data_IF_400242995605
#
_entry.id   IF_400242995605
#
_cell.length_a   1.000
_cell.length_b   1.000
_cell.length_c   1.000
_cell.angle_alpha   90.00
_cell.angle_beta   90.00
_cell.angle_gamma   90.00
#
_symmetry.space_group_name_H-M   'P 1'
#
loop_
_entity.id
_entity.type
_entity.pdbx_description
1 polymer ?
#
# COMPACT_ATOMS: atom_id res chain seq x y z
N UNK A 1 -5.09 1.29 -6.12
CA UNK A 1 -4.99 -0.44 -5.89
C UNK A 1 -3.81 -0.91 -7.39
N UNK A 2 -3.12 -1.42 -7.44
CA UNK A 2 -2.17 -1.70 -8.37
C UNK A 2 -1.66 -3.27 -7.66
N UNK A 3 -1.63 -4.03 -8.57
CA UNK A 3 -0.86 -5.36 -8.29
C UNK A 3 1.14 -5.70 -8.06
N UNK A 4 1.32 -4.50 -8.87
CA UNK A 4 2.92 -4.70 -8.95
C UNK A 4 3.29 -3.48 -7.92
N UNK A 5 4.29 -3.32 -7.23
CA UNK A 5 5.24 -2.09 -6.88
C UNK A 5 5.75 -1.20 -7.65
N UNK A 6 4.88 0.08 -7.12
CA UNK A 6 5.20 1.16 -8.36
C UNK A 6 6.33 1.60 -8.05
N UNK A 7 7.21 1.38 -6.79
CA UNK A 7 8.32 2.28 -6.25
C UNK A 7 9.21 1.88 -6.84
N UNK A 8 10.42 2.48 -7.21
CA UNK A 8 11.68 2.30 -7.73
C UNK A 8 12.61 1.26 -7.37
N UNK A 9 13.11 0.07 -7.39
CA UNK A 9 13.89 -0.80 -6.99
C UNK A 9 13.11 -1.97 -6.47
N UNK A 10 11.69 -1.84 -5.82
CA UNK A 10 11.13 -2.56 -4.86
C UNK A 10 11.05 -3.86 -5.40
N UNK A 11 11.54 -4.49 -6.79
CA UNK A 11 11.44 -5.95 -7.20
C UNK A 11 12.65 -5.77 -7.92
N UNK A 12 12.71 -6.89 -8.62
CA UNK A 12 14.25 -7.10 -9.81
C UNK A 12 13.33 -6.46 -10.99
N UNK A 13 14.43 -5.98 -11.69
CA UNK A 13 14.01 -5.18 -13.06
C UNK A 13 13.21 -5.95 -13.47
N UNK A 14 13.63 -7.63 -14.02
CA UNK A 14 12.98 -8.06 -14.73
C UNK A 14 11.62 -8.24 -14.35
N UNK A 15 11.07 -8.13 -13.20
CA UNK A 15 9.63 -8.10 -12.72
C UNK A 15 9.25 -6.99 -12.34
N UNK A 16 9.43 -5.78 -12.65
CA UNK A 16 9.23 -4.89 -12.42
C UNK A 16 7.93 -3.93 -13.53
N UNK A 17 7.06 -3.31 -12.93
CA UNK A 17 6.51 -2.71 -14.36
C UNK A 17 7.27 -1.86 -15.20
N UNK A 18 7.42 -2.12 -16.55
CA UNK A 18 7.56 -1.55 -17.57
C UNK A 18 7.62 0.20 -17.65
N UNK A 19 6.51 0.12 -17.29
CA UNK A 19 5.72 2.00 -16.95
C UNK A 19 5.47 2.15 -15.87
N UNK A 20 6.32 1.73 -14.98
CA UNK A 20 6.79 2.17 -13.40
C UNK A 20 6.85 3.99 -13.68
N UNK A 21 7.41 4.43 -14.06
CA UNK A 21 8.06 6.21 -14.30
C UNK A 21 6.99 6.88 -14.52
N UNK A 22 5.42 6.39 -15.22
CA UNK A 22 4.39 7.05 -15.90
C UNK A 22 3.43 6.80 -14.80
N UNK A 23 3.54 5.82 -14.19
CA UNK A 23 2.42 5.59 -13.36
C UNK A 23 2.77 6.47 -12.18
N UNK A 24 4.38 6.56 -11.68
CA UNK A 24 4.67 7.48 -10.44
C UNK A 24 4.61 8.71 -10.80
N UNK A 25 4.80 9.45 -12.08
CA UNK A 25 4.22 10.88 -12.87
C UNK A 25 2.84 10.98 -12.49
N UNK A 26 1.67 10.30 -12.83
CA UNK A 26 0.60 10.33 -12.20
C UNK A 26 0.32 10.20 -10.87
N UNK A 27 1.03 9.50 -9.92
CA UNK A 27 1.06 9.80 -8.43
C UNK A 27 1.17 10.60 -8.05
N UNK A 28 2.51 11.41 -8.66
CA UNK A 28 3.18 12.51 -8.19
C UNK A 28 2.41 14.06 -8.39
N UNK A 29 1.48 13.87 -9.52
CA UNK A 29 0.34 14.73 -10.33
C UNK A 29 -0.75 15.12 -9.26
N UNK A 30 -1.11 13.58 -9.51
CA UNK A 30 -3.01 13.35 -8.29
C UNK A 30 -3.03 13.21 -6.92
N UNK A 31 -1.82 12.71 -6.49
CA UNK A 31 -1.63 12.40 -5.30
C UNK A 31 -2.58 11.09 -4.89
N UNK A 32 -1.89 10.54 -3.94
CA UNK A 32 -3.05 9.59 -3.41
C UNK A 32 -2.57 9.08 -1.86
N UNK A 33 -3.60 9.09 -0.64
CA UNK A 33 -3.37 8.63 0.52
C UNK A 33 -2.48 7.57 0.65
N UNK A 34 -3.04 6.95 0.18
CA UNK A 34 -1.88 5.39 0.54
C UNK A 34 -2.65 4.14 -1.30
N UNK A 35 -1.53 3.48 -1.33
CA UNK A 35 -1.35 2.56 -2.37
C UNK A 35 -0.60 1.25 -1.86
N UNK A 36 -1.81 0.74 -2.52
CA UNK A 36 -1.57 -1.10 -2.08
C UNK A 36 -1.32 -1.86 -3.33
N UNK A 37 -0.36 -2.26 -2.69
CA UNK A 37 0.19 -3.35 -4.20
C UNK A 37 0.48 -5.07 -3.40
N UNK A 38 0.76 -5.80 -4.39
CA UNK A 38 1.28 -7.08 -3.78
C UNK A 38 2.31 -7.31 -4.61
N UNK A 39 3.34 -8.65 -4.99
CA UNK A 39 4.18 -9.23 -6.30
C UNK A 39 5.24 -9.50 -5.55
N UNK A 40 5.74 -8.19 -5.14
CA UNK A 40 6.91 -8.29 -4.17
C UNK A 40 6.44 -9.31 -2.75
N UNK A 41 7.08 -10.92 -2.52
CA UNK A 41 6.46 -11.90 -1.68
C UNK A 41 6.63 -11.58 -0.36
N UNK A 42 7.26 -10.51 -0.05
CA UNK A 42 7.50 -9.98 1.55
C UNK A 42 6.23 -8.72 1.96
N UNK A 43 5.90 -8.34 3.31
CA UNK A 43 4.96 -7.22 3.08
C UNK A 43 6.11 -6.33 3.54
N UNK A 44 5.55 -5.04 2.73
CA UNK A 44 7.18 -3.84 3.13
C UNK A 44 6.28 -2.44 2.49
N UNK A 45 6.86 -1.73 3.47
CA UNK A 45 6.65 -0.32 2.87
C UNK A 45 6.82 0.47 2.26
N UNK A 46 6.84 1.06 1.27
CA UNK A 46 7.65 1.72 0.28
C UNK A 46 6.72 3.06 0.18
N UNK A 47 7.78 4.31 -0.42
CA UNK A 47 7.09 5.75 -0.84
C UNK A 47 7.35 6.07 -1.72
N UNK A 48 6.46 6.77 -2.34
CA UNK A 48 6.46 7.45 -3.65
C UNK A 48 6.35 9.00 -3.77
N UNK A 49 6.79 9.85 -4.59
CA UNK A 49 6.68 11.44 -4.72
C UNK A 49 5.02 11.29 -4.79
N UNK A 50 4.52 11.91 -3.92
CA UNK A 50 3.18 12.81 -4.37
C UNK A 50 3.48 14.24 -4.62
N UNK A 51 2.14 14.86 -5.01
CA UNK A 51 2.15 16.81 -4.80
C UNK A 51 2.62 17.44 -4.06
N UNK A 52 2.16 17.37 -2.41
CA UNK A 52 2.77 18.04 -1.76
C UNK A 52 3.55 16.57 -0.52
N UNK A 53 3.48 16.01 -0.17
CA UNK A 53 4.07 14.48 0.58
C UNK A 53 4.41 13.72 0.06
N UNK A 54 4.91 12.66 0.48
CA UNK A 54 5.37 11.19 -0.16
C UNK A 54 3.63 10.56 0.58
N UNK A 55 3.86 9.38 -0.82
CA UNK A 55 2.47 8.48 -1.00
C UNK A 55 3.22 7.33 -0.11
N UNK A 56 2.43 6.74 0.98
CA UNK A 56 2.70 5.42 1.07
C UNK A 56 2.07 4.26 0.35
N UNK A 57 3.21 3.58 0.21
CA UNK A 57 2.70 2.18 -0.47
C UNK A 57 2.94 0.83 0.41
N UNK A 58 1.62 0.52 0.35
CA UNK A 58 1.86 -0.64 1.30
C UNK A 58 2.03 -2.50 0.42
N UNK A 59 2.79 -2.91 0.90
CA UNK A 59 2.94 -4.26 -0.15
C UNK A 59 1.91 -5.13 0.90
N UNK A 60 1.20 -5.28 0.30
CA UNK A 60 0.21 -7.19 0.90
C UNK A 60 0.73 -8.27 0.71
N UNK A 61 0.83 -9.22 1.57
CA UNK A 61 1.19 -10.46 1.23
C UNK A 61 0.52 -11.61 0.55
N UNK A 62 0.62 -12.55 -0.10
CA UNK A 62 -0.04 -13.77 -0.45
C UNK A 62 -0.68 -14.61 0.34
N UNK A 63 -2.04 -14.04 0.30
CA UNK A 63 -2.94 -15.00 1.61
C UNK A 63 -2.84 -16.86 0.99
N UNK A 64 -1.87 -16.79 -0.40
CA UNK A 64 -2.03 -18.61 -0.56
C UNK A 64 -0.49 -18.95 -0.88
N UNK A 65 0.03 -17.94 -0.18
CA UNK A 65 1.77 -18.51 0.05
C UNK A 65 1.97 -19.59 0.72
N UNK A 66 2.25 -20.95 -0.31
CA UNK A 66 2.89 -21.82 0.84
C UNK A 66 3.80 -21.53 1.57
N UNK A 67 3.98 -21.91 2.96
CA UNK A 67 4.77 -21.97 3.90
C UNK A 67 6.42 -22.52 3.43
N UNK A 68 7.53 -21.41 3.09
CA UNK A 68 8.68 -22.46 3.34
C UNK A 68 9.51 -21.41 3.67
N UNK A 69 10.95 -21.92 3.98
CA UNK A 69 11.82 -21.33 4.67
C UNK A 69 12.77 -20.00 4.62
N UNK A 70 12.05 -19.44 3.26
CA UNK A 70 12.29 -18.33 2.64
C UNK A 70 11.51 -16.87 2.88
N UNK A 71 10.36 -17.12 3.33
CA UNK A 71 9.19 -16.14 3.38
C UNK A 71 8.31 -16.89 4.67
N UNK A 72 7.62 -15.73 5.02
CA UNK A 72 6.78 -15.87 6.17
C UNK A 72 5.08 -16.59 6.27
N UNK A 73 4.59 -17.50 5.01
CA UNK A 73 3.91 -18.22 4.35
C UNK A 73 2.89 -17.17 3.82
N UNK A 74 1.42 -17.97 4.46
CA UNK A 74 0.20 -17.17 4.39
C UNK A 74 -0.04 -16.09 4.77
N UNK A 75 -0.29 -14.48 4.11
CA UNK A 75 -0.56 -13.59 5.19
C UNK A 75 -1.57 -12.57 4.76
N UNK A 76 -2.72 -12.22 5.23
CA UNK A 76 -3.17 -10.98 5.00
C UNK A 76 -3.11 -10.27 5.80
N UNK A 77 -3.98 -9.02 5.29
CA UNK A 77 -3.80 -7.60 6.27
C UNK A 77 -5.43 -7.07 5.87
N UNK A 78 -5.86 -7.21 7.15
CA UNK A 78 -6.88 -6.51 7.35
C UNK A 78 -6.80 -4.64 7.97
N UNK A 79 -7.50 -3.80 6.64
CA UNK A 79 -7.16 -2.06 6.89
C UNK A 79 -8.64 -1.76 7.52
N UNK A 80 -8.15 -0.94 8.41
CA UNK A 80 -9.31 -0.16 9.11
C UNK A 80 -8.87 1.51 8.56
N UNK A 81 -9.47 2.65 7.34
CA UNK A 81 -9.41 3.49 7.24
C UNK A 81 -9.93 4.57 8.32
N UNK A 82 -9.29 5.26 8.85
CA UNK A 82 -10.29 6.57 9.93
C UNK A 82 -9.74 7.97 9.36
N UNK A 83 -10.50 8.91 9.50
CA UNK A 83 -10.68 10.00 9.68
C UNK A 83 -10.34 10.74 11.13
N UNK A 84 -9.49 11.58 11.36
CA UNK A 84 -9.51 11.67 12.88
C UNK A 84 -8.82 13.47 12.54
N UNK A 85 -8.78 14.16 14.17
CA UNK A 85 -8.48 15.67 13.87
C UNK A 85 -6.64 15.42 13.59
N UNK A 86 -5.76 14.48 13.91
CA UNK A 86 -4.54 14.57 13.21
C UNK A 86 -4.56 13.89 11.46
N UNK A 87 -5.43 14.44 10.91
CA UNK A 87 -5.29 13.67 9.50
C UNK A 87 -6.10 12.20 9.73
N UNK A 88 -5.98 11.52 8.36
CA UNK A 88 -6.32 10.37 7.63
C UNK A 88 -5.42 9.55 8.22
N UNK A 89 -5.83 8.17 8.84
CA UNK A 89 -4.68 7.24 9.36
C UNK A 89 -5.82 5.73 8.85
N UNK A 90 -4.75 4.75 8.87
CA UNK A 90 -5.26 2.88 8.32
C UNK A 90 -4.35 2.38 9.84
N UNK A 91 -5.28 1.61 10.24
CA UNK A 91 -5.09 0.50 11.21
C UNK A 91 -4.53 -0.61 10.24
N UNK A 92 -3.72 -1.27 10.41
CA UNK A 92 -3.42 -2.62 10.07
C UNK A 92 -3.11 -3.40 10.81
N UNK A 93 -3.87 -4.87 10.80
CA UNK A 93 -3.57 -6.05 11.51
C UNK A 93 -3.17 -6.77 10.41
N UNK A 94 -2.33 -7.92 10.91
CA UNK A 94 -1.69 -8.82 10.11
C UNK A 94 -2.28 -10.24 10.89
N UNK A 95 -2.43 -10.66 9.69
CA UNK A 95 -2.89 -12.02 10.28
C UNK A 95 -2.33 -13.24 9.48
N UNK A 96 -1.81 -14.13 9.56
CA UNK A 96 -0.84 -15.22 9.65
C UNK A 96 -1.62 -16.68 9.30
N UNK A 97 -0.95 -17.13 8.79
CA UNK A 97 -1.82 -18.82 8.18
C UNK A 97 -0.59 -19.15 9.66
N UNK A 98 -1.25 -20.10 10.50
CA UNK A 98 -0.66 -21.04 11.50
C UNK A 98 -1.11 -22.47 10.57
N UNK A 99 0.27 -23.52 10.76
CA UNK A 99 -0.33 -24.44 10.48
C UNK A 99 -0.75 -25.85 11.78
N UNK A 100 -0.24 -25.30 12.92
CA UNK A 100 -1.05 -25.86 14.08
C UNK A 100 -1.92 -25.41 14.20
N UNK A 101 -2.93 -24.76 13.77
CA UNK A 101 -4.12 -24.19 14.34
C UNK A 101 -5.02 -24.48 13.29
N UNK A 102 -4.49 -24.51 12.53
CA UNK A 102 -5.33 -24.45 10.78
C UNK A 102 -6.28 -23.58 10.58
N UNK A 103 -5.35 -22.15 10.77
CA UNK A 103 -6.29 -21.24 10.84
C UNK A 103 -5.14 -19.49 10.30
N UNK A 104 -6.06 -18.87 10.45
CA UNK A 104 -5.40 -17.27 10.21
C UNK A 104 -5.27 -16.88 11.56
N UNK A 105 -4.19 -16.77 12.26
CA UNK A 105 -4.32 -16.06 13.52
C UNK A 105 -3.04 -14.70 13.35
N UNK A 106 -4.03 -13.89 14.41
CA UNK A 106 -3.27 -12.75 14.83
C UNK A 106 -1.75 -12.68 14.62
N UNK A 107 -0.66 -12.05 14.24
CA UNK A 107 0.12 -11.91 13.65
C UNK A 107 1.16 -10.32 13.92
N UNK A 108 0.14 -9.49 14.65
CA UNK A 108 0.77 -8.11 14.85
C UNK A 108 -0.39 -7.13 14.03
N UNK A 109 -0.16 -5.79 15.23
CA UNK A 109 -0.94 -4.87 14.16
C UNK A 109 -0.43 -3.29 14.49
N UNK A 110 -0.14 -2.08 13.55
CA UNK A 110 0.14 -0.98 13.40
C UNK A 110 -0.46 -0.30 12.95
N UNK A 111 -0.35 1.17 13.12
CA UNK A 111 -1.11 2.12 12.70
C UNK A 111 -0.29 3.11 11.69
N UNK A 112 -1.35 3.61 10.35
CA UNK A 112 0.01 4.82 9.85
C UNK A 112 -0.83 5.57 9.59
N UNK A 113 -0.14 7.19 9.48
CA UNK A 113 -0.42 8.03 9.71
C UNK A 113 -0.76 8.58 7.90
N UNK A 114 -1.51 8.95 7.23
CA UNK A 114 -1.66 9.17 5.84
C UNK A 114 -1.67 10.46 5.40
N UNK A 115 -0.74 11.09 4.47
CA UNK A 115 -0.63 12.17 3.67
C UNK A 115 -2.68 12.46 3.01
N UNK A 116 -3.12 13.61 3.54
CA UNK A 116 -4.05 13.79 3.00
C UNK A 116 -4.14 14.51 1.94
N UNK A 117 -4.73 13.83 0.63
CA UNK A 117 -5.06 14.55 -0.65
C UNK A 117 -6.15 15.59 -0.95
N UNK A 118 -5.97 16.95 -1.03
CA UNK A 118 -7.00 17.82 -1.08
C UNK A 118 -7.48 17.51 -2.36
N UNK A 119 -9.13 17.67 -2.26
CA UNK A 119 -10.08 17.14 -2.61
C UNK A 119 -9.62 19.00 -4.36
N UNK A 120 -9.91 17.44 -5.53
CA UNK A 120 -10.29 19.52 -6.39
C UNK A 120 -11.31 19.55 -5.81
N UNK A 121 -11.72 20.72 -5.13
CA UNK A 121 -12.66 21.82 -5.40
C UNK A 121 -13.61 21.72 -6.40
N UNK A 122 -14.83 21.12 -7.24
CA UNK A 122 -15.10 21.59 -8.86
C UNK A 122 -15.58 22.99 -8.14
N UNK A 123 -14.86 23.38 -8.60
CA UNK A 123 -14.90 25.39 -7.94
C UNK A 123 -14.26 25.74 -9.08
N UNK A 124 -14.70 25.36 -10.93
CA UNK A 124 -14.17 26.72 -11.89
C UNK A 124 -16.17 27.47 -12.39
N UNK A 125 -16.26 28.24 -11.05
CA UNK A 125 -17.37 29.39 -11.41
C UNK A 125 -17.21 30.20 -12.76
N UNK A 126 -16.45 29.81 -13.99
CA UNK A 126 -16.46 31.13 -15.30
C UNK A 126 -17.37 31.82 -14.60
N UNK A 127 -17.61 32.83 -14.10
CA UNK A 127 -18.13 34.18 -14.28
C UNK A 127 -17.93 34.75 -15.45
N UNK A 128 -19.19 35.11 -16.32
CA UNK A 128 -19.59 35.95 -17.46
C UNK A 128 -19.36 37.39 -17.25
#
# INVERSE_FOLDING_TARGET
>A
MLHHPPAAGAIGWRKALADAPALRAVLRRAGAELVLHGHARDARMDVVAGPSLPIPCLCVPSSSAVPNPKDQGALWHRLRLMDGAGGPRAMVEVRRWSTEAEAFVPDGAYALSLPRVRSRDSGENVGR
#
